data_IF_016966814052
#
_entry.id   IF_016966814052
#
_cell.length_a   1.000
_cell.length_b   1.000
_cell.length_c   1.000
_cell.angle_alpha   90.00
_cell.angle_beta   90.00
_cell.angle_gamma   90.00
#
_symmetry.space_group_name_H-M   'P 1'
#
loop_
_entity.id
_entity.type
_entity.pdbx_description
1 polymer ?
#
# COMPACT_ATOMS: atom_id res chain seq x y z
N UNK A 1 -7.59 13.51 -10.24
CA UNK A 1 -7.85 11.86 -8.91
C UNK A 1 -7.63 12.34 -7.87
N UNK A 2 -8.36 11.72 -7.15
CA UNK A 2 -9.16 12.60 -5.63
C UNK A 2 -7.68 12.43 -4.85
N UNK A 3 -7.13 13.06 -4.17
CA UNK A 3 -6.04 12.98 -2.97
C UNK A 3 -6.98 12.76 -1.74
N UNK A 4 -5.71 11.47 -0.94
CA UNK A 4 -6.63 11.34 0.47
C UNK A 4 -5.48 10.67 1.48
N UNK A 5 -5.76 11.07 2.50
CA UNK A 5 -5.03 10.68 3.78
C UNK A 5 -4.88 9.30 4.18
N UNK A 6 -3.85 8.46 3.89
CA UNK A 6 -3.63 6.86 3.92
C UNK A 6 -2.80 6.56 4.65
N UNK A 7 -3.16 5.71 5.81
CA UNK A 7 -1.79 4.98 6.79
C UNK A 7 -1.49 3.79 5.91
N UNK A 8 -0.01 4.04 5.83
CA UNK A 8 0.86 2.76 4.92
C UNK A 8 1.28 2.09 6.44
N UNK A 9 1.44 0.66 5.83
CA UNK A 9 1.86 -0.03 7.03
C UNK A 9 3.23 -0.62 6.90
N UNK A 10 4.25 -0.09 8.09
CA UNK A 10 5.54 -0.91 7.97
C UNK A 10 5.85 -1.81 8.60
N UNK A 11 6.60 -2.81 8.43
CA UNK A 11 6.72 -4.23 9.39
C UNK A 11 8.27 -3.93 9.26
N UNK A 12 9.18 -3.88 10.25
CA UNK A 12 10.73 -3.21 10.26
C UNK A 12 10.72 -4.14 11.33
N UNK A 13 12.01 -5.27 11.51
CA UNK A 13 12.06 -5.92 12.45
C UNK A 13 11.20 -6.78 13.59
N UNK A 14 10.17 -6.81 12.83
CA UNK A 14 9.13 -7.11 13.43
C UNK A 14 8.06 -6.51 14.43
N UNK A 15 8.53 -5.52 14.06
CA UNK A 15 7.82 -3.97 14.73
C UNK A 15 6.71 -3.43 13.89
N UNK A 16 5.22 -3.43 14.26
CA UNK A 16 4.24 -2.72 12.76
C UNK A 16 4.43 -1.02 13.44
N UNK A 17 4.37 -0.41 12.34
CA UNK A 17 4.11 1.14 12.58
C UNK A 17 3.47 1.37 11.11
N UNK A 18 2.81 2.58 11.70
CA UNK A 18 2.07 3.20 10.72
C UNK A 18 1.97 4.63 10.24
N UNK A 19 2.59 4.77 8.63
CA UNK A 19 2.81 6.35 8.34
C UNK A 19 1.90 7.07 7.44
N UNK A 20 1.61 8.10 8.17
CA UNK A 20 0.00 8.78 7.42
C UNK A 20 1.22 9.12 6.30
N UNK A 21 0.52 9.08 5.05
CA UNK A 21 1.29 9.64 3.69
C UNK A 21 -0.21 10.09 2.88
N UNK A 22 -0.26 10.98 1.98
CA UNK A 22 -1.13 11.56 0.60
C UNK A 22 -1.04 10.58 -0.66
N UNK A 23 -1.87 10.21 -0.78
CA UNK A 23 -2.40 8.79 -1.64
C UNK A 23 -3.40 9.31 -2.58
N UNK A 24 -3.53 8.35 -3.60
CA UNK A 24 -4.35 8.85 -5.29
C UNK A 24 -5.09 7.70 -5.17
N UNK A 25 -6.14 7.77 -5.38
CA UNK A 25 -7.11 6.34 -5.93
C UNK A 25 -6.41 5.72 -7.18
N UNK A 26 -6.00 4.38 -7.22
CA UNK A 26 -5.65 3.79 -8.90
C UNK A 26 -6.57 3.13 -9.00
N UNK A 27 -6.79 1.92 -8.13
CA UNK A 27 -8.46 0.96 -8.50
C UNK A 27 -9.18 1.15 -7.13
N UNK A 28 -9.86 0.49 -7.48
CA UNK A 28 -10.71 -0.06 -6.35
C UNK A 28 -9.97 -1.00 -5.12
N UNK A 29 -8.80 -1.54 -5.40
CA UNK A 29 -8.34 -2.11 -4.28
C UNK A 29 -7.10 -1.82 -4.11
N UNK A 30 -6.66 -0.59 -4.43
CA UNK A 30 -5.19 -0.13 -4.81
C UNK A 30 -5.10 1.26 -4.35
N UNK A 31 -4.17 2.15 -3.67
CA UNK A 31 -3.54 3.38 -3.92
C UNK A 31 -2.54 3.42 -4.16
N UNK A 32 -1.88 4.57 -5.16
CA UNK A 32 -0.73 5.41 -5.32
C UNK A 32 -0.48 6.35 -4.87
N UNK A 33 1.30 5.78 -4.26
CA UNK A 33 1.65 6.97 -3.30
C UNK A 33 2.99 7.23 -3.66
N UNK A 34 3.47 8.66 -4.16
CA UNK A 34 4.51 9.12 -5.17
C UNK A 34 5.43 10.10 -4.30
N UNK A 35 6.57 9.55 -4.30
CA UNK A 35 7.62 10.37 -3.29
C UNK A 35 7.45 11.43 -3.68
N UNK A 36 7.15 12.15 -4.73
CA UNK A 36 7.20 13.99 -4.99
C UNK A 36 6.36 14.30 -4.15
N UNK A 37 4.93 13.86 -4.06
CA UNK A 37 3.64 14.14 -3.15
C UNK A 37 3.96 14.50 -1.53
N UNK A 38 4.98 13.28 -1.28
CA UNK A 38 4.96 12.91 0.41
C UNK A 38 6.51 12.89 0.64
N UNK A 39 6.55 14.18 1.49
CA UNK A 39 7.78 14.52 1.74
C UNK A 39 8.89 14.16 2.61
N UNK A 40 8.38 13.07 3.55
CA UNK A 40 9.26 11.77 4.65
C UNK A 40 9.30 10.40 3.91
N UNK A 41 8.38 10.85 2.32
CA UNK A 41 8.45 8.74 1.67
C UNK A 41 9.82 8.92 1.45
N UNK A 42 10.18 7.63 2.18
CA UNK A 42 11.59 7.53 1.38
C UNK A 42 11.39 6.15 0.52
N UNK A 43 10.45 5.63 0.19
CA UNK A 43 10.26 5.13 -1.11
C UNK A 43 10.59 5.30 -2.05
N UNK A 44 10.11 4.84 -3.29
CA UNK A 44 9.83 4.44 -5.26
C UNK A 44 8.36 4.91 -5.21
N UNK A 45 7.95 5.59 -6.05
CA UNK A 45 6.35 5.29 -6.57
C UNK A 45 6.11 3.89 -6.30
N UNK A 46 5.15 3.70 -5.78
CA UNK A 46 4.54 2.54 -4.75
C UNK A 46 2.72 2.91 -4.61
N UNK A 47 2.61 1.32 -4.92
CA UNK A 47 1.35 0.93 -5.00
C UNK A 47 0.71 0.40 -3.94
N UNK A 48 -0.18 0.75 -2.56
CA UNK A 48 -0.95 0.10 -1.31
C UNK A 48 -2.18 -0.41 -1.88
N UNK A 49 -2.14 -2.08 -0.75
CA UNK A 49 -3.40 -1.95 -0.61
C UNK A 49 -4.26 -1.08 0.71
N UNK A 50 -5.85 -0.86 0.06
CA UNK A 50 -6.65 0.21 0.71
C UNK A 50 -6.56 -0.77 2.10
N UNK A 51 -7.09 -2.02 1.97
CA UNK A 51 -7.36 -2.71 3.28
C UNK A 51 -6.22 -3.35 4.45
N UNK A 52 -5.17 -3.27 4.06
CA UNK A 52 -4.02 -3.82 4.43
C UNK A 52 -2.86 -3.12 4.77
N UNK A 53 -3.01 -1.54 4.22
CA UNK A 53 -2.27 -0.40 4.34
C UNK A 53 -0.63 -1.59 3.95
N UNK A 54 -0.08 -2.55 2.86
CA UNK A 54 0.91 -3.49 2.36
C UNK A 54 1.14 -2.88 0.89
N UNK A 55 2.43 -2.86 1.06
CA UNK A 55 2.78 -2.49 0.00
C UNK A 55 2.59 -3.59 -1.39
N UNK A 56 1.96 -3.31 -2.73
CA UNK A 56 2.25 -4.07 -3.25
C UNK A 56 3.23 -4.62 -4.14
N UNK A 57 3.89 -3.25 -4.96
CA UNK A 57 5.31 -3.20 -5.67
C UNK A 57 5.74 -1.79 -5.94
N UNK A 58 6.47 -1.52 -6.28
CA UNK A 58 7.07 0.10 -6.23
C UNK A 58 8.06 0.34 -7.58
N UNK A 59 7.97 1.09 -7.85
CA UNK A 59 8.83 1.65 -9.27
C UNK A 59 9.96 2.69 -9.17
N UNK A 60 10.70 2.80 -9.93
CA UNK A 60 11.90 4.15 -10.05
C UNK A 60 10.91 5.05 -10.70
N UNK A 61 9.82 4.80 -11.58
CA UNK A 61 8.83 6.15 -11.83
C UNK A 61 7.45 5.87 -12.36
N UNK A 62 6.46 5.91 -12.81
CA UNK A 62 5.15 5.73 -12.94
C UNK A 62 4.62 4.72 -13.91
N UNK A 63 5.36 4.61 -14.75
CA UNK A 63 5.53 3.69 -15.99
C UNK A 63 5.90 2.45 -15.73
N UNK A 64 7.26 2.71 -14.93
CA UNK A 64 7.83 1.02 -14.45
C UNK A 64 6.95 0.52 -13.57
N UNK A 65 6.61 1.41 -12.69
CA UNK A 65 5.36 0.77 -11.19
C UNK A 65 3.74 0.04 -11.94
N UNK A 66 3.34 1.02 -12.78
CA UNK A 66 2.40 0.05 -14.02
C UNK A 66 2.70 -0.75 -14.08
N UNK A 67 3.97 -1.29 -14.70
CA UNK A 67 4.29 -2.76 -15.82
C UNK A 67 4.43 -3.56 -14.62
N UNK A 68 5.13 -2.71 -13.51
CA UNK A 68 5.32 -4.12 -12.13
C UNK A 68 4.15 -4.82 -11.38
N UNK A 69 3.01 -3.32 -11.40
CA UNK A 69 1.89 -4.15 -11.17
C UNK A 69 0.82 -5.30 -12.35
N UNK A 70 1.18 -4.82 -13.23
CA UNK A 70 0.71 -5.77 -14.06
C UNK A 70 1.29 -6.77 -14.21
N UNK A 71 2.52 -7.32 -13.81
CA UNK A 71 3.47 -8.59 -13.62
C UNK A 71 2.60 -9.23 -12.45
N UNK A 72 2.29 -8.37 -11.52
CA UNK A 72 2.00 -9.30 -9.83
C UNK A 72 0.39 -9.15 -10.00
N UNK A 73 -0.33 -8.69 -10.53
CA UNK A 73 -1.77 -8.54 -11.03
C UNK A 73 -2.50 -9.89 -10.33
N UNK A 74 -1.87 -10.60 -10.94
CA UNK A 74 -3.06 -12.13 -10.43
C UNK A 74 -2.72 -12.92 -9.21
N UNK A 75 -1.22 -12.86 -9.03
CA UNK A 75 -1.02 -12.92 -7.71
C UNK A 75 -1.68 -12.45 -6.70
N UNK A 76 -1.76 -10.47 -7.21
CA UNK A 76 -2.55 -9.91 -6.24
C UNK A 76 -3.85 -10.33 -6.00
N UNK A 77 -4.54 -10.55 -6.86
CA UNK A 77 -6.14 -11.36 -6.80
C UNK A 77 -5.76 -12.61 -6.24
N UNK A 78 -4.99 -13.42 -5.67
CA UNK A 78 -5.05 -14.88 -5.35
C UNK A 78 -4.76 -14.62 -3.90
N UNK A 79 -3.83 -13.48 -3.46
CA UNK A 79 -3.90 -13.01 -2.18
C UNK A 79 -5.20 -12.29 -1.85
N UNK A 80 -5.36 -11.58 -2.05
CA UNK A 80 -6.91 -11.50 -2.03
C UNK A 80 -7.79 -12.26 -1.39
N UNK A 81 -7.67 -13.19 -1.87
CA UNK A 81 -9.26 -14.33 -1.87
C UNK A 81 -7.84 -15.51 -0.77
N UNK A 82 -6.98 -15.49 0.12
CA UNK A 82 -6.47 -16.00 0.94
C UNK A 82 -6.39 -15.68 2.37
N UNK A 83 -6.49 -16.78 3.34
CA UNK A 83 -6.97 -16.44 4.44
C UNK A 83 -6.17 -15.57 5.56
N UNK A 84 -4.55 -15.32 4.91
CA UNK A 84 -3.57 -14.34 5.44
C UNK A 84 -3.99 -13.15 4.73
N UNK A 85 -5.02 -12.87 4.18
CA UNK A 85 -5.13 -11.64 3.55
C UNK A 85 -6.20 -11.02 4.66
N UNK A 86 -7.10 -11.89 5.15
CA UNK A 86 -8.29 -11.46 6.16
C UNK A 86 -7.50 -11.10 7.15
N UNK A 87 -6.36 -12.08 7.68
CA UNK A 87 -5.37 -11.77 9.15
C UNK A 87 -5.18 -10.50 8.56
N UNK A 88 -4.23 -10.25 7.67
CA UNK A 88 -3.86 -8.78 7.38
C UNK A 88 -4.71 -7.46 7.63
N UNK A 89 -6.10 -7.95 6.94
CA UNK A 89 -7.07 -6.66 7.16
C UNK A 89 -7.20 -6.30 8.76
N UNK A 90 -7.44 -6.88 9.54
CA UNK A 90 -8.14 -7.46 11.07
C UNK A 90 -6.95 -6.83 11.16
N UNK A 91 -5.06 -7.06 11.61
CA UNK A 91 -4.19 -6.34 12.43
C UNK A 91 -3.65 -4.89 11.99
N UNK A 92 -4.03 -4.57 10.50
CA UNK A 92 -4.13 -3.14 10.00
C UNK A 92 -5.61 -2.45 10.69
N UNK A 93 -6.40 -2.57 10.65
CA UNK A 93 -7.95 -2.37 11.55
C UNK A 93 -7.27 -1.91 12.88
N UNK A 94 -6.60 -3.43 13.76
CA UNK A 94 -6.61 -3.04 14.98
C UNK A 94 -5.33 -1.97 15.28
N UNK A 95 -4.30 -2.07 14.40
CA UNK A 95 -2.98 -1.13 14.28
C UNK A 95 -3.58 0.57 14.48
N UNK A 96 -5.15 0.44 13.75
CA UNK A 96 -5.53 2.29 13.25
C UNK A 96 -6.09 2.92 14.65
N UNK A 97 -6.48 1.64 15.27
CA UNK A 97 -7.84 1.91 16.66
C UNK A 97 -6.48 2.31 17.64
N UNK A 98 -5.66 1.80 17.71
CA UNK A 98 -4.32 2.01 18.71
C UNK A 98 -3.74 3.40 18.57
N UNK A 99 -3.79 4.51 17.26
CA UNK A 99 -3.47 5.30 17.14
C UNK A 99 -4.34 5.99 17.43
#
# INVERSE_FOLDING_TARGET
MKKTIFKIRHIVDGVDSLQEVIAEEYDEFVYYVSPTTNKDFKFKYSLYDKKTGLMICTGKNKQELIDNYNKVTERYAQVRKSAHYKKYIKEYEQLKKEE
#
